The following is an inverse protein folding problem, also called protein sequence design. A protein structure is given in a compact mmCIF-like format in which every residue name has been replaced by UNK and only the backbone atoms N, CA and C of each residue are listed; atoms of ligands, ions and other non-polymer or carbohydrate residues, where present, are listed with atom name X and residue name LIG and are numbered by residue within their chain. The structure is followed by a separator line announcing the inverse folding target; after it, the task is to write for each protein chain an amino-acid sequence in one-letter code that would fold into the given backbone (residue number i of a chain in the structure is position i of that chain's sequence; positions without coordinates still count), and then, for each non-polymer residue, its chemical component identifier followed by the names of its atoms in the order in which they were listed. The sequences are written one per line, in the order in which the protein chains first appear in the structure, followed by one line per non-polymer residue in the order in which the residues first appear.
data_IF_691866922480
#
_entry.id   IF_691866922480
#
_cell.length_a   1.000
_cell.length_b   1.000
_cell.length_c   1.000
_cell.angle_alpha   90.00
_cell.angle_beta   90.00
_cell.angle_gamma   90.00
#
_symmetry.space_group_name_H-M   'P 1'
#
loop_
_entity.id
_entity.type
_entity.pdbx_description
1 polymer ?
#
# COMPACT_ATOMS: atom_id res chain seq x y z
N UNK A 1 11.12 21.72 -19.50
CA UNK A 1 9.87 21.21 -19.93
C UNK A 1 9.30 20.50 -18.89
N UNK A 2 8.51 21.20 -17.67
CA UNK A 2 7.89 20.84 -16.66
C UNK A 2 6.56 20.03 -16.85
N UNK A 3 6.24 20.33 -18.33
CA UNK A 3 4.17 20.70 -18.27
C UNK A 3 3.71 19.13 -18.49
N UNK A 4 4.48 18.10 -18.08
CA UNK A 4 3.85 16.58 -19.06
C UNK A 4 3.42 15.88 -17.81
N UNK A 5 3.65 16.31 -16.59
CA UNK A 5 3.03 15.29 -15.50
C UNK A 5 1.81 15.90 -15.23
N UNK A 6 1.37 16.54 -15.38
CA UNK A 6 -0.59 17.13 -14.97
C UNK A 6 -1.25 16.73 -16.10
N UNK A 7 -0.67 16.43 -17.01
CA UNK A 7 -1.94 15.67 -18.15
C UNK A 7 -2.65 14.15 -17.70
N UNK A 8 -2.17 13.55 -17.20
CA UNK A 8 -2.44 11.82 -17.34
C UNK A 8 -3.44 11.34 -15.33
N UNK A 9 -3.30 12.62 -14.74
CA UNK A 9 -3.81 12.44 -13.52
C UNK A 9 -5.27 12.56 -13.92
N UNK A 10 -5.06 13.64 -14.44
CA UNK A 10 -6.81 14.47 -14.45
C UNK A 10 -7.37 13.23 -15.88
N UNK A 11 -6.93 12.23 -16.34
CA UNK A 11 -7.63 11.55 -17.19
C UNK A 11 -8.89 10.76 -16.68
N UNK A 12 -8.66 10.47 -15.58
CA UNK A 12 -10.26 9.65 -14.82
C UNK A 12 -11.26 10.52 -14.89
N UNK A 13 -10.76 11.76 -14.41
CA UNK A 13 -11.88 12.82 -13.73
C UNK A 13 -12.20 13.50 -14.91
N UNK A 14 -11.34 13.55 -15.84
CA UNK A 14 -11.68 13.99 -17.61
C UNK A 14 -12.98 13.01 -17.79
N UNK A 15 -12.34 12.15 -18.27
CA UNK A 15 -13.18 11.05 -18.93
C UNK A 15 -14.58 10.81 -18.24
N UNK A 16 -14.53 10.79 -16.97
CA UNK A 16 -15.55 10.14 -16.17
C UNK A 16 -16.67 11.77 -16.85
N UNK A 17 -16.34 12.42 -16.25
CA UNK A 17 -17.32 13.98 -16.33
C UNK A 17 -17.73 14.32 -17.43
N UNK A 18 -16.77 14.29 -18.70
CA UNK A 18 -17.41 14.43 -20.93
C UNK A 18 -18.14 13.23 -20.62
N UNK A 19 -17.91 11.53 -20.20
CA UNK A 19 -18.95 10.69 -20.54
C UNK A 19 -20.00 11.02 -20.09
N UNK A 20 -19.92 11.44 -18.89
CA UNK A 20 -21.27 11.91 -17.99
C UNK A 20 -22.12 13.43 -18.55
N UNK A 21 -21.34 14.15 -19.02
CA UNK A 21 -22.18 15.30 -19.40
C UNK A 21 -22.97 14.88 -21.02
N UNK A 22 -22.47 13.98 -21.84
CA UNK A 22 -22.44 13.57 -23.03
C UNK A 22 -23.55 12.53 -22.99
N UNK A 23 -23.56 11.77 -22.33
CA UNK A 23 -24.79 11.18 -21.76
C UNK A 23 -25.90 11.95 -21.38
N UNK A 24 -25.70 12.73 -20.48
CA UNK A 24 -26.73 13.99 -20.07
C UNK A 24 -27.33 14.72 -21.30
N UNK A 25 -26.79 14.93 -21.48
CA UNK A 25 -27.04 15.94 -23.07
C UNK A 25 -27.78 15.25 -24.26
N UNK A 26 -27.49 13.76 -24.35
CA UNK A 26 -28.40 13.14 -25.56
C UNK A 26 -29.26 12.57 -24.53
N UNK A 27 -29.41 12.51 -23.19
CA UNK A 27 -30.93 12.27 -22.91
C UNK A 27 -31.80 13.86 -23.31
N UNK A 28 -31.18 14.73 -22.75
CA UNK A 28 -32.36 15.81 -23.00
C UNK A 28 -31.98 16.51 -23.99
N UNK A 29 -31.78 15.84 -25.17
CA UNK A 29 -31.90 16.07 -26.91
C UNK A 29 -32.75 15.10 -27.42
N UNK A 30 -33.16 14.16 -26.77
CA UNK A 30 -33.66 13.28 -27.16
C UNK A 30 -35.74 13.36 -27.49
N UNK A 31 -36.24 13.51 -28.28
CA UNK A 31 -37.45 13.75 -28.33
C UNK A 31 -38.49 12.98 -27.80
N UNK A 32 -39.63 13.48 -26.93
CA UNK A 32 -40.81 12.72 -26.57
C UNK A 32 -40.48 11.36 -27.19
N UNK A 33 -41.30 11.16 -28.27
CA UNK A 33 -42.05 9.53 -28.96
C UNK A 33 -40.85 8.66 -28.65
N UNK A 34 -39.43 9.10 -28.82
CA UNK A 34 -38.25 7.81 -29.02
C UNK A 34 -38.61 7.32 -27.42
N UNK A 35 -38.50 8.40 -26.42
CA UNK A 35 -38.50 7.94 -25.08
C UNK A 35 -39.46 7.09 -24.28
N UNK A 36 -40.65 8.17 -24.67
CA UNK A 36 -42.05 7.41 -24.23
C UNK A 36 -42.08 5.82 -24.85
N UNK A 37 -41.70 5.32 -26.28
CA UNK A 37 -42.07 4.61 -27.05
C UNK A 37 -40.87 3.46 -26.44
N UNK A 38 -39.88 3.70 -25.66
CA UNK A 38 -38.87 2.66 -25.16
C UNK A 38 -39.61 2.24 -23.61
N UNK A 39 -39.83 3.58 -22.94
CA UNK A 39 -40.58 3.16 -21.80
C UNK A 39 -41.61 2.11 -21.69
N UNK A 40 -42.49 2.66 -22.44
CA UNK A 40 -43.86 1.67 -22.82
C UNK A 40 -43.27 0.14 -23.15
N UNK A 41 -42.52 0.26 -24.08
CA UNK A 41 -42.01 -1.20 -24.13
C UNK A 41 -41.04 -1.70 -23.11
N UNK A 42 -40.37 -0.74 -22.12
CA UNK A 42 -39.61 -1.65 -21.33
C UNK A 42 -40.88 -2.38 -20.52
N UNK A 43 -42.41 -1.89 -20.73
CA UNK A 43 -43.05 -1.90 -19.32
C UNK A 43 -43.32 -1.40 -17.82
N UNK A 44 -42.18 -0.10 -17.74
CA UNK A 44 -42.42 0.43 -16.83
C UNK A 44 -43.73 1.18 -16.49
N UNK A 45 -44.34 1.52 -17.03
CA UNK A 45 -46.17 1.80 -16.42
C UNK A 45 -46.77 0.66 -15.86
N UNK A 46 -46.61 -0.65 -15.77
CA UNK A 46 -46.83 -1.36 -15.00
C UNK A 46 -46.17 -1.80 -13.89
N UNK A 47 -45.00 -1.79 -13.01
CA UNK A 47 -44.14 -1.97 -12.34
C UNK A 47 -44.37 -0.20 -11.34
N UNK A 48 -44.36 1.00 -12.40
CA UNK A 48 -44.46 1.91 -11.25
C UNK A 48 -45.38 2.86 -12.20
N UNK A 49 -46.45 3.22 -11.57
CA UNK A 49 -47.57 4.05 -11.88
C UNK A 49 -47.39 5.66 -12.65
N UNK A 50 -46.37 5.86 -11.92
CA UNK A 50 -45.78 7.79 -12.09
C UNK A 50 -44.84 7.65 -13.22
N UNK A 51 -44.29 5.99 -13.67
CA UNK A 51 -43.84 6.32 -15.19
C UNK A 51 -45.02 6.44 -16.45
N UNK A 52 -45.99 6.71 -16.32
CA UNK A 52 -47.29 6.28 -17.63
C UNK A 52 -46.70 7.66 -18.65
N UNK A 53 -46.79 7.63 -19.88
CA UNK A 53 -46.47 8.50 -20.65
C UNK A 53 -47.82 9.43 -20.56
N UNK A 54 -47.27 10.87 -20.93
CA UNK A 54 -46.89 12.14 -21.45
C UNK A 54 -45.38 11.92 -20.34
N UNK A 55 -43.87 11.68 -20.64
CA UNK A 55 -43.02 11.69 -19.32
C UNK A 55 -42.72 13.13 -19.36
N UNK A 56 -43.28 14.10 -18.15
CA UNK A 56 -42.59 15.59 -17.93
C UNK A 56 -41.28 15.66 -17.87
N UNK A 57 -41.09 17.06 -17.64
CA UNK A 57 -39.96 17.64 -17.99
C UNK A 57 -38.75 17.37 -16.63
N UNK A 58 -39.81 16.92 -15.60
CA UNK A 58 -39.10 16.59 -14.72
C UNK A 58 -38.03 14.97 -14.91
N UNK A 59 -39.11 14.34 -15.27
CA UNK A 59 -39.07 12.87 -15.42
C UNK A 59 -37.61 12.76 -16.36
N UNK A 60 -37.97 13.59 -17.51
CA UNK A 60 -36.70 13.61 -18.25
C UNK A 60 -34.96 14.19 -17.39
N UNK A 61 -35.50 15.37 -16.85
CA UNK A 61 -34.03 16.00 -16.16
C UNK A 61 -33.87 14.65 -14.78
N UNK A 62 -34.71 13.88 -14.85
CA UNK A 62 -34.31 12.72 -13.00
C UNK A 62 -33.10 11.63 -14.36
N UNK A 63 -33.90 11.61 -15.61
CA UNK A 63 -33.34 10.47 -16.29
C UNK A 63 -31.92 11.02 -17.15
N UNK A 64 -31.83 12.22 -17.57
CA UNK A 64 -30.78 12.68 -17.75
C UNK A 64 -29.45 12.98 -17.41
N UNK A 65 -30.13 13.40 -16.01
CA UNK A 65 -28.97 13.80 -14.85
C UNK A 65 -28.91 12.43 -14.10
N UNK A 66 -29.76 11.67 -13.98
CA UNK A 66 -29.64 9.87 -13.29
C UNK A 66 -28.05 8.97 -14.33
N UNK A 67 -28.63 9.31 -15.40
CA UNK A 67 -28.14 8.24 -17.14
C UNK A 67 -26.88 8.51 -16.90
N UNK A 68 -26.90 9.83 -16.76
CA UNK A 68 -25.18 10.61 -16.76
C UNK A 68 -24.23 10.63 -15.68
N UNK A 69 -24.93 10.64 -14.47
CA UNK A 69 -24.23 10.87 -13.34
C UNK A 69 -23.71 9.00 -13.10
N UNK A 70 -24.48 8.15 -13.58
CA UNK A 70 -23.70 6.74 -13.48
C UNK A 70 -23.30 6.42 -14.51
N UNK A 71 -23.39 6.84 -16.02
CA UNK A 71 -22.48 6.20 -16.74
C UNK A 71 -20.83 7.21 -16.65
N UNK A 72 -21.08 8.65 -16.25
CA UNK A 72 -20.07 9.29 -15.95
C UNK A 72 -19.05 8.83 -14.59
N UNK A 73 -19.69 7.89 -13.65
CA UNK A 73 -18.77 7.46 -12.19
C UNK A 73 -18.41 6.08 -13.13
N UNK A 74 -19.40 5.55 -13.66
CA UNK A 74 -18.74 3.88 -13.92
C UNK A 74 -17.43 4.20 -15.15
N UNK A 75 -17.56 4.83 -16.06
CA UNK A 75 -16.48 5.66 -16.61
C UNK A 75 -15.25 6.41 -15.94
N UNK A 76 -15.22 6.74 -14.83
CA UNK A 76 -14.81 7.47 -14.02
C UNK A 76 -13.54 6.24 -13.57
N UNK A 77 -14.94 5.41 -12.93
CA UNK A 77 -13.98 4.28 -11.88
C UNK A 77 -12.83 3.34 -12.97
N UNK A 78 -13.66 2.81 -13.68
CA UNK A 78 -12.85 2.52 -15.13
C UNK A 78 -11.49 2.77 -15.69
N UNK A 79 -11.39 4.15 -15.73
CA UNK A 79 -10.46 4.86 -16.16
C UNK A 79 -9.86 4.92 -14.69
N UNK A 80 -10.01 5.33 -13.78
CA UNK A 80 -9.27 4.99 -12.03
C UNK A 80 -9.01 3.89 -12.00
N UNK A 81 -9.34 2.71 -12.07
CA UNK A 81 -8.80 1.41 -12.11
C UNK A 81 -7.86 1.09 -12.96
N UNK A 82 -7.56 1.70 -14.05
CA UNK A 82 -6.66 1.46 -15.03
C UNK A 82 -5.84 2.63 -15.66
N UNK A 83 -5.70 3.46 -14.80
CA UNK A 83 -4.13 4.34 -15.21
C UNK A 83 -3.89 5.34 -13.75
N UNK A 84 -5.02 5.03 -13.07
CA UNK A 84 -4.84 5.78 -11.47
C UNK A 84 -4.20 5.14 -10.45
N UNK A 85 -3.52 5.17 -9.34
CA UNK A 85 -2.26 5.05 -8.59
C UNK A 85 -2.65 3.48 -8.61
N UNK A 86 -2.10 2.18 -9.00
CA UNK A 86 -1.21 0.88 -8.89
C UNK A 86 -2.27 0.49 -9.95
N UNK A 87 -3.08 1.42 -10.64
CA UNK A 87 -3.63 0.33 -12.04
C UNK A 87 -2.18 -0.30 -12.82
N UNK A 88 -2.65 -0.67 -13.90
CA UNK A 88 -1.92 -1.75 -14.63
C UNK A 88 -0.83 -0.69 -15.28
N UNK A 89 -1.80 0.35 -15.70
CA UNK A 89 -1.33 1.28 -16.85
C UNK A 89 -1.02 2.72 -16.08
N UNK A 90 -0.82 2.57 -14.53
CA UNK A 90 0.05 3.50 -14.45
C UNK A 90 1.23 3.03 -14.13
N UNK A 91 1.55 5.12 -14.57
CA UNK A 91 3.57 4.43 -14.87
C UNK A 91 3.92 4.53 -13.38
N UNK A 92 4.56 4.01 -12.90
CA UNK A 92 5.11 3.50 -11.50
C UNK A 92 5.96 4.97 -11.65
N UNK A 93 5.42 5.93 -10.40
CA UNK A 93 5.53 7.01 -9.98
C UNK A 93 7.06 6.43 -9.30
N UNK A 94 8.02 6.34 -9.97
CA UNK A 94 9.11 6.51 -9.64
C UNK A 94 9.20 7.63 -8.61
N UNK A 95 9.50 6.79 -6.74
CA UNK A 95 10.07 8.44 -6.93
C UNK A 95 11.21 8.60 -6.86
N UNK A 96 11.52 9.34 -7.30
CA UNK A 96 12.83 10.02 -8.35
C UNK A 96 13.20 10.66 -6.76
N UNK A 97 14.34 9.85 -6.21
CA UNK A 97 15.74 10.66 -5.66
C UNK A 97 15.56 10.47 -4.07
N UNK A 98 14.74 10.29 -3.48
CA UNK A 98 14.37 10.43 -1.84
C UNK A 98 13.91 8.98 -1.35
N UNK A 99 15.44 7.78 -1.06
CA UNK A 99 14.98 7.03 -0.39
C UNK A 99 14.43 7.60 1.14
N UNK A 100 12.80 7.12 1.82
CA UNK A 100 12.31 7.06 2.50
C UNK A 100 13.35 6.49 3.66
N UNK A 101 14.32 6.86 4.54
CA UNK A 101 15.28 6.66 5.34
C UNK A 101 14.43 6.46 6.68
N UNK A 102 14.08 5.62 7.29
CA UNK A 102 13.66 5.61 8.43
C UNK A 102 14.45 5.87 9.52
N UNK A 103 14.33 7.04 10.81
CA UNK A 103 14.99 7.54 11.37
C UNK A 103 16.18 6.41 12.12
N UNK A 104 15.76 4.77 12.53
CA UNK A 104 16.33 4.39 12.58
C UNK A 104 17.78 3.77 12.29
N UNK A 105 17.29 3.82 10.37
CA UNK A 105 18.15 3.39 9.50
C UNK A 105 19.42 4.34 8.88
N UNK A 106 18.45 5.91 9.87
CA UNK A 106 19.44 6.91 9.41
C UNK A 106 20.54 7.22 10.09
N UNK A 107 21.55 6.57 9.29
CA UNK A 107 23.21 6.23 9.68
C UNK A 107 24.06 8.03 8.86
N UNK A 108 24.73 8.86 10.26
CA UNK A 108 25.66 9.39 9.72
C UNK A 108 26.48 9.48 8.54
N UNK A 109 26.92 7.81 8.52
CA UNK A 109 28.29 8.11 7.25
C UNK A 109 26.90 7.08 6.29
N UNK A 110 26.27 6.99 6.09
CA UNK A 110 25.77 6.17 5.26
C UNK A 110 24.43 6.47 4.07
N UNK A 111 25.06 6.90 3.21
CA UNK A 111 24.18 7.69 2.39
C UNK A 111 22.75 6.97 2.57
N UNK A 112 21.37 7.91 2.11
CA UNK A 112 20.19 6.83 1.74
C UNK A 112 20.68 5.90 0.28
N UNK A 113 20.07 4.48 1.03
CA UNK A 113 19.86 3.84 -0.29
C UNK A 113 18.38 3.21 -0.61
N UNK A 114 17.89 3.33 -1.63
CA UNK A 114 16.95 3.28 -2.08
C UNK A 114 16.58 1.68 -1.98
N UNK A 115 15.22 1.22 -1.15
CA UNK A 115 14.58 -0.20 -0.70
C UNK A 115 14.90 -1.42 -1.83
N UNK A 116 15.36 -2.55 -1.86
CA UNK A 116 15.66 -3.46 -2.82
C UNK A 116 13.64 -3.46 -3.17
N UNK A 117 13.23 -3.76 -4.72
CA UNK A 117 12.42 -4.49 -5.17
C UNK A 117 12.40 -5.61 -5.68
N UNK A 118 11.32 -5.82 -5.75
CA UNK A 118 11.47 -7.41 -6.91
C UNK A 118 12.46 -7.78 -7.73
N UNK A 119 12.09 -6.65 -8.63
CA UNK A 119 12.99 -6.49 -9.88
C UNK A 119 14.20 -6.87 -9.90
N UNK A 120 14.79 -5.78 -8.72
CA UNK A 120 16.39 -6.18 -8.25
C UNK A 120 16.68 -7.47 -7.79
N UNK A 121 15.71 -8.31 -7.55
CA UNK A 121 16.48 -10.05 -7.15
C UNK A 121 16.70 -10.73 -9.05
N UNK A 122 18.32 -10.82 -9.17
CA UNK A 122 17.91 -11.18 -10.34
C UNK A 122 17.72 -12.85 -9.87
N UNK A 123 17.24 -13.14 -11.00
CA UNK A 123 17.03 -14.64 -11.35
C UNK A 123 18.12 -15.52 -10.32
N UNK A 124 18.14 -17.05 -9.53
CA UNK A 124 18.62 -17.04 -8.71
C UNK A 124 19.70 -17.96 -10.11
N UNK A 125 21.42 -17.71 -9.93
CA UNK A 125 22.13 -18.24 -11.05
C UNK A 125 21.75 -19.40 -11.35
N UNK A 126 22.18 -20.05 -12.53
CA UNK A 126 21.77 -21.17 -13.05
C UNK A 126 22.26 -22.59 -11.72
N UNK A 127 22.22 -23.12 -11.42
CA UNK A 127 22.47 -23.95 -10.51
C UNK A 127 23.78 -24.79 -11.03
N UNK A 128 25.06 -24.28 -10.54
CA UNK A 128 26.20 -24.54 -10.75
C UNK A 128 26.62 -25.97 -10.42
N UNK A 129 26.74 -27.12 -11.22
CA UNK A 129 26.66 -28.60 -10.60
C UNK A 129 27.50 -28.38 -9.55
N UNK A 130 27.12 -28.43 -7.96
CA UNK A 130 28.29 -28.57 -6.74
C UNK A 130 28.95 -29.92 -7.53
N UNK A 131 30.37 -30.14 -6.93
CA UNK A 131 31.26 -31.26 -7.10
C UNK A 131 29.99 -31.88 -5.40
N UNK A 132 30.08 -33.30 -6.46
CA UNK A 132 29.37 -34.61 -5.58
C UNK A 132 30.23 -34.27 -3.71
N UNK A 133 29.80 -34.26 -3.07
CA UNK A 133 30.28 -34.21 -1.48
C UNK A 133 31.08 -35.40 -1.29
N UNK A 134 32.04 -35.16 -1.15
CA UNK A 134 33.14 -36.07 -0.81
C UNK A 134 32.73 -36.18 0.58
N UNK A 135 32.86 -37.43 0.99
CA UNK A 135 32.26 -38.14 2.17
C UNK A 135 33.90 -38.31 2.65
N UNK A 136 33.90 -37.68 3.78
CA UNK A 136 35.29 -37.97 4.42
C UNK A 136 35.19 -39.37 5.50
N UNK A 137 36.01 -40.21 5.43
CA UNK A 137 35.81 -41.26 6.52
C UNK A 137 35.78 -39.96 7.90
N UNK A 138 34.79 -40.80 8.52
CA UNK A 138 35.15 -40.70 10.29
C UNK A 138 36.16 -41.18 10.49
N UNK A 139 36.93 -40.02 11.49
CA UNK A 139 38.25 -40.13 12.02
C UNK A 139 37.90 -41.52 12.55
N UNK A 140 38.69 -42.82 12.88
CA UNK A 140 39.01 -43.74 13.73
C UNK A 140 38.99 -43.37 15.30
N UNK A 141 39.46 -42.75 15.44
CA UNK A 141 39.49 -42.46 16.95
C UNK A 141 39.02 -40.24 17.00
N UNK A 142 38.05 -40.64 17.56
CA UNK A 142 37.13 -39.27 18.22
C UNK A 142 37.53 -38.39 19.44
N UNK A 143 38.65 -38.92 20.73
CA UNK A 143 39.31 -38.40 21.58
C UNK A 143 40.59 -37.97 21.24
N UNK A 144 40.35 -37.58 19.65
CA UNK A 144 41.85 -36.81 19.41
C UNK A 144 41.32 -35.53 19.46
N UNK A 145 42.14 -34.24 20.12
CA UNK A 145 41.91 -33.07 20.12
C UNK A 145 41.82 -32.28 18.83
N UNK A 146 40.56 -31.58 18.72
CA UNK A 146 40.54 -30.89 17.34
C UNK A 146 40.99 -29.48 16.85
N UNK A 147 42.39 -29.16 17.28
CA UNK A 147 43.54 -29.41 16.76
C UNK A 147 44.23 -29.51 16.32
N UNK A 148 43.96 -31.28 15.89
CA UNK A 148 44.69 -31.95 15.12
C UNK A 148 43.85 -31.96 14.00
N UNK A 149 42.73 -31.45 13.49
CA UNK A 149 42.00 -30.95 12.36
C UNK A 149 42.03 -29.88 12.00
N UNK A 150 41.76 -28.68 12.88
CA UNK A 150 42.23 -27.39 12.46
C UNK A 150 43.23 -26.53 13.70
N UNK A 151 44.53 -26.32 13.34
CA UNK A 151 45.48 -25.98 14.15
C UNK A 151 45.48 -24.41 14.64
N UNK A 152 44.46 -23.78 13.88
CA UNK A 152 44.20 -22.21 14.05
C UNK A 152 43.16 -22.39 14.98
N UNK A 153 42.72 -23.17 15.24
CA UNK A 153 40.88 -23.14 15.88
C UNK A 153 41.36 -23.18 17.60
N UNK A 154 42.72 -23.43 17.85
CA UNK A 154 42.71 -23.20 19.53
C UNK A 154 44.38 -22.81 19.54
N UNK A 155 44.48 -21.55 19.84
CA UNK A 155 45.86 -20.81 19.70
C UNK A 155 46.69 -21.09 20.93
N UNK A 156 47.88 -21.55 20.61
CA UNK A 156 49.04 -22.10 21.31
C UNK A 156 48.89 -20.89 22.73
N UNK A 157 48.59 -20.03 22.47
CA UNK A 157 48.68 -18.87 24.14
C UNK A 157 47.22 -18.58 24.21
N UNK A 158 46.78 -18.73 25.11
CA UNK A 158 45.48 -17.41 25.61
C UNK A 158 45.80 -15.87 24.60
N UNK A 159 44.64 -15.94 24.35
CA UNK A 159 44.22 -14.59 23.55
C UNK A 159 44.79 -13.21 24.93
N UNK A 160 45.24 -12.49 24.27
CA UNK A 160 45.96 -11.82 26.03
C UNK A 160 44.21 -10.56 25.96
N UNK A 161 43.83 -10.56 27.40
CA UNK A 161 43.13 -10.13 27.89
C UNK A 161 42.42 -8.43 26.78
N UNK A 162 41.49 -8.67 26.71
CA UNK A 162 40.56 -7.55 25.86
C UNK A 162 41.07 -6.13 26.74
N UNK A 163 41.90 -5.05 26.07
CA UNK A 163 42.04 -4.07 26.94
C UNK A 163 40.75 -3.46 27.24
N UNK A 164 40.21 -2.24 28.15
CA UNK A 164 39.38 -2.18 28.60
C UNK A 164 39.32 -0.87 27.51
N UNK A 165 38.67 -0.94 26.93
CA UNK A 165 38.12 0.26 25.63
C UNK A 165 37.81 2.00 26.90
N UNK A 166 38.35 2.80 26.25
CA UNK A 166 38.41 4.06 27.13
C UNK A 166 36.64 4.51 26.72
N UNK A 167 36.23 4.56 28.08
CA UNK A 167 34.48 5.17 27.83
C UNK A 167 34.55 6.33 26.85
N UNK A 168 33.41 6.10 25.95
CA UNK A 168 33.13 7.41 24.62
C UNK A 168 32.99 8.77 25.38
N UNK A 169 33.56 9.32 25.64
CA UNK A 169 33.36 11.02 26.24
C UNK A 169 32.54 11.78 25.05
N UNK A 170 31.84 12.04 25.91
CA UNK A 170 30.34 12.99 25.74
C UNK A 170 31.05 14.13 24.40
N UNK A 171 30.63 13.56 23.33
CA UNK A 171 31.35 14.80 22.94
C UNK A 171 30.31 15.91 22.32
N UNK A 172 30.46 17.33 23.03
CA UNK A 172 29.55 18.73 22.63
C UNK A 172 29.49 18.22 21.86
N UNK A 173 27.67 18.71 21.28
CA UNK A 173 27.17 19.50 20.34
C UNK A 173 27.28 20.36 19.60
N UNK A 174 28.09 20.65 18.44
CA UNK A 174 28.51 21.61 17.91
C UNK A 174 27.82 22.27 17.23
N UNK A 175 26.73 23.24 17.79
CA UNK A 175 25.61 23.78 17.01
C UNK A 175 25.90 25.16 16.48
N UNK A 176 25.84 25.54 14.87
CA UNK A 176 26.12 26.61 14.37
C UNK A 176 25.68 28.22 15.02
N UNK A 177 26.00 29.07 14.83
CA UNK A 177 25.62 30.51 15.92
C UNK A 177 24.12 30.48 14.95
N UNK A 178 23.18 30.65 15.84
CA UNK A 178 21.61 30.38 15.58
C UNK A 178 20.88 28.82 15.46
N UNK A 179 21.83 28.42 15.06
CA UNK A 179 20.84 27.33 15.45
C UNK A 179 20.30 26.75 17.00
N UNK A 180 19.19 26.39 16.71
CA UNK A 180 18.60 26.26 18.50
C UNK A 180 18.15 24.85 18.81
N UNK A 181 18.09 23.72 19.52
CA UNK A 181 17.43 22.46 19.63
C UNK A 181 15.93 22.89 19.82
N UNK A 182 14.80 23.10 19.28
CA UNK A 182 13.36 22.76 20.15
C UNK A 182 13.14 21.72 21.10
N UNK A 183 13.79 21.38 21.98
CA UNK A 183 13.37 21.04 23.13
C UNK A 183 11.38 20.84 22.89
N UNK A 184 11.01 20.01 22.31
CA UNK A 184 9.21 19.99 22.60
C UNK A 184 9.64 19.29 23.99
N UNK A 185 8.94 19.58 24.81
CA UNK A 185 8.10 19.05 25.52
C UNK A 185 7.46 18.02 25.35
N UNK A 186 7.86 17.01 25.89
CA UNK A 186 6.96 15.08 25.31
C UNK A 186 5.79 15.77 26.37
N UNK A 187 4.90 16.51 26.21
CA UNK A 187 3.75 16.14 27.07
C UNK A 187 3.44 14.68 26.71
N UNK A 188 3.28 13.85 28.01
CA UNK A 188 2.78 12.10 27.37
C UNK A 188 0.86 12.33 27.27
N UNK A 189 1.37 12.32 26.66
CA UNK A 189 -0.13 12.08 25.17
C UNK A 189 -0.38 10.23 26.14
N UNK A 190 -0.80 10.42 27.18
CA UNK A 190 -1.27 9.03 27.30
C UNK A 190 -2.06 9.49 29.00
N UNK A 191 -2.85 10.69 29.08
CA UNK A 191 -3.89 10.22 30.70
C UNK A 191 -5.28 10.73 30.19
N UNK A 192 -5.98 11.12 29.36
CA UNK A 192 -7.08 11.37 28.83
C UNK A 192 -7.94 10.15 29.37
N UNK A 193 -8.44 10.72 30.46
CA UNK A 193 -9.55 9.48 31.20
C UNK A 193 -10.57 8.74 29.74
N UNK A 194 -10.41 8.23 29.51
CA UNK A 194 -11.44 6.92 28.74
C UNK A 194 -11.28 5.90 29.29
N UNK A 195 -12.25 6.03 30.70
CA UNK A 195 -11.95 4.34 31.39
C UNK A 195 -11.19 3.06 30.66
N UNK A 196 -10.13 2.39 31.11
CA UNK A 196 -9.94 1.41 30.91
C UNK A 196 -11.05 0.38 30.05
N UNK A 197 -10.98 -0.11 29.09
CA UNK A 197 -12.47 -0.93 28.80
C UNK A 197 -12.32 -2.62 29.71
N UNK A 198 -13.68 -2.11 30.30
CA UNK A 198 -13.54 -3.36 31.20
C UNK A 198 -13.03 -4.63 30.80
N UNK A 199 -12.80 -5.76 31.79
CA UNK A 199 -12.62 -7.28 31.11
C UNK A 199 -13.97 -7.84 30.36
N UNK A 200 -14.66 -7.42 30.77
CA UNK A 200 -15.82 -7.90 29.95
C UNK A 200 -16.03 -7.42 28.32
N UNK A 201 -15.69 -6.16 28.17
CA UNK A 201 -15.95 -5.26 27.03
C UNK A 201 -14.52 -6.05 25.86
N UNK A 202 -13.75 -6.18 26.36
CA UNK A 202 -12.67 -7.39 25.74
C UNK A 202 -12.87 -8.49 25.73
N UNK A 203 -13.14 -9.54 26.36
CA UNK A 203 -14.45 -10.62 25.73
C UNK A 203 -15.68 -10.52 25.24
N UNK A 204 -16.54 -9.50 25.46
CA UNK A 204 -17.07 -9.55 24.04
C UNK A 204 -16.69 -9.34 23.07
N UNK A 205 -15.86 -8.38 22.61
CA UNK A 205 -14.99 -7.91 21.77
C UNK A 205 -14.03 -9.02 20.94
N UNK A 206 -14.01 -10.17 21.66
CA UNK A 206 -13.05 -11.48 21.22
C UNK A 206 -14.26 -12.24 20.94
N UNK A 207 -15.22 -12.64 21.66
CA UNK A 207 -15.88 -13.65 20.77
C UNK A 207 -16.74 -13.39 19.63
N UNK A 208 -17.11 -11.64 19.32
CA UNK A 208 -17.29 -11.36 18.30
C UNK A 208 -16.39 -11.70 17.24
N UNK A 209 -15.13 -11.48 17.28
CA UNK A 209 -13.91 -11.53 16.38
C UNK A 209 -13.61 -13.41 16.14
N UNK A 210 -14.01 -14.04 17.01
CA UNK A 210 -14.13 -15.73 16.85
C UNK A 210 -15.45 -16.27 16.31
N UNK A 211 -16.38 -15.78 16.23
CA UNK A 211 -17.27 -15.46 15.70
C UNK A 211 -17.67 -15.39 14.33
N UNK A 212 -17.00 -13.87 14.10
CA UNK A 212 -17.05 -13.86 12.44
C UNK A 212 -15.73 -14.63 11.95
N UNK A 213 -14.92 -15.18 12.30
CA UNK A 213 -13.99 -15.92 11.85
C UNK A 213 -14.41 -17.47 11.27
N UNK A 214 -15.73 -18.06 12.41
CA UNK A 214 -16.08 -19.22 11.97
C UNK A 214 -17.17 -19.05 11.27
N UNK A 215 -17.86 -17.54 10.69
CA UNK A 215 -18.71 -18.19 9.44
C UNK A 215 -18.37 -17.39 8.64
N UNK A 216 -17.19 -17.08 8.44
CA UNK A 216 -15.72 -16.59 7.26
C UNK A 216 -15.46 -18.04 6.80
N UNK A 217 -15.36 -18.74 7.64
CA UNK A 217 -15.01 -20.49 6.72
C UNK A 217 -15.80 -21.30 6.86
N UNK A 218 -17.16 -21.08 6.88
CA UNK A 218 -18.08 -21.92 6.48
C UNK A 218 -18.95 -21.07 5.27
N UNK A 219 -18.56 -20.00 4.88
CA UNK A 219 -18.82 -19.83 3.89
C UNK A 219 -18.23 -19.65 2.58
N UNK A 220 -16.97 -20.39 2.69
CA UNK A 220 -15.74 -20.74 1.38
C UNK A 220 -15.78 -22.61 1.84
#
# INVERSE_FOLDING_TARGET
MATSRLRLSSLPTLGGVASGVLVAAAFAFIPAGPLESTVELAGLPAMLPAARPPLGSTARLLLASGGGLFTGATVWAALYLLFGPGGPFAKAGGTDGMPQVRVADAHPDAPPRKPFSAADFEAPPPPVPAPPPVEQPLPRDLDQPLSAFDPAAIPAAPKPPVRPVEPIAPRPARLAPGERIESFEISPRHAEETGAPSIEALLDRLEQGTSRRQDLRRAG
#
